data_IF_836531267947
#
_entry.id   IF_836531267947
#
_cell.length_a   1.000
_cell.length_b   1.000
_cell.length_c   1.000
_cell.angle_alpha   90.00
_cell.angle_beta   90.00
_cell.angle_gamma   90.00
#
_symmetry.space_group_name_H-M   'P 1'
#
loop_
_entity.id
_entity.type
_entity.pdbx_description
1 polymer ?
#
# COMPACT_ATOMS: atom_id res chain seq x y z
N UNK A 1 -12.56 -33.55 -12.15
CA UNK A 1 -11.10 -32.79 -11.53
C UNK A 1 -11.03 -31.71 -10.84
N UNK A 2 -10.10 -31.41 -9.87
CA UNK A 2 -10.17 -30.40 -9.26
C UNK A 2 -8.38 -29.42 -10.06
N UNK A 3 -8.54 -27.89 -10.54
CA UNK A 3 -7.69 -28.02 -10.69
C UNK A 3 -6.45 -26.98 -9.76
N UNK A 4 -5.78 -27.70 -9.68
CA UNK A 4 -4.85 -26.70 -8.59
C UNK A 4 -3.54 -25.96 -9.42
N UNK A 5 -3.83 -24.56 -8.53
CA UNK A 5 -2.77 -23.76 -9.55
C UNK A 5 -1.47 -23.13 -8.04
N UNK A 6 -0.67 -23.02 -8.41
CA UNK A 6 0.54 -23.01 -7.07
C UNK A 6 1.22 -21.88 -7.79
N UNK A 7 1.40 -20.89 -7.17
CA UNK A 7 2.23 -19.49 -6.76
C UNK A 7 3.58 -19.83 -5.95
N UNK A 8 4.67 -20.01 -6.20
CA UNK A 8 5.72 -19.74 -5.62
C UNK A 8 6.36 -18.42 -4.97
N UNK A 9 6.22 -18.12 -3.57
CA UNK A 9 6.53 -16.79 -3.38
C UNK A 9 7.73 -16.48 -2.05
N UNK A 10 8.46 -15.86 -2.30
CA UNK A 10 9.78 -15.84 -1.36
C UNK A 10 9.57 -16.08 0.10
N UNK A 11 8.29 -15.34 0.99
CA UNK A 11 7.97 -15.32 2.48
C UNK A 11 7.10 -16.39 2.30
N UNK A 12 6.21 -17.14 1.68
CA UNK A 12 5.10 -17.79 1.76
C UNK A 12 5.56 -19.26 1.33
N UNK A 13 6.70 -19.13 0.57
CA UNK A 13 6.96 -20.13 -0.37
C UNK A 13 6.02 -21.03 -1.39
N UNK A 14 5.21 -22.33 -1.25
CA UNK A 14 4.29 -22.47 -2.16
C UNK A 14 2.84 -22.22 -1.62
N UNK A 15 1.94 -21.16 -2.22
CA UNK A 15 0.51 -21.09 -1.86
C UNK A 15 -0.35 -21.79 -3.45
N UNK A 16 -1.11 -22.58 -2.80
CA UNK A 16 -1.64 -23.50 -3.36
C UNK A 16 -2.98 -22.90 -3.40
N UNK A 17 -3.86 -23.23 -4.49
CA UNK A 17 -5.10 -22.92 -4.49
C UNK A 17 -5.79 -24.27 -5.94
N UNK A 18 -6.80 -24.11 -4.64
CA UNK A 18 -7.58 -25.71 -5.45
C UNK A 18 -9.22 -24.98 -5.80
N UNK A 19 -9.46 -25.61 -6.80
CA UNK A 19 -11.23 -25.28 -7.93
C UNK A 19 -11.79 -25.76 -7.25
N UNK A 20 -11.44 -27.27 -6.40
CA UNK A 20 -12.31 -27.72 -5.88
C UNK A 20 -13.14 -27.50 -4.24
N UNK A 21 -12.24 -26.29 -3.86
CA UNK A 21 -12.64 -25.33 -2.80
C UNK A 21 -13.59 -23.90 -3.27
N UNK A 22 -14.87 -23.73 -3.12
CA UNK A 22 -15.74 -22.77 -3.96
C UNK A 22 -15.24 -21.13 -3.42
N UNK A 23 -13.94 -21.14 -2.73
CA UNK A 23 -13.99 -20.02 -2.13
C UNK A 23 -12.33 -19.69 -2.30
N UNK A 24 -11.45 -20.78 -2.68
CA UNK A 24 -10.63 -20.40 -3.25
C UNK A 24 -10.77 -20.58 -5.01
N UNK A 25 -11.82 -21.07 -5.70
CA UNK A 25 -12.16 -21.07 -6.92
C UNK A 25 -12.49 -19.34 -7.25
N UNK A 26 -13.30 -18.63 -6.58
CA UNK A 26 -13.23 -17.64 -6.49
C UNK A 26 -12.05 -16.97 -6.46
N UNK A 27 -11.19 -17.07 -5.79
CA UNK A 27 -9.96 -16.41 -5.60
C UNK A 27 -9.03 -16.60 -7.17
N UNK A 28 -8.96 -17.71 -7.31
CA UNK A 28 -8.36 -17.92 -8.89
C UNK A 28 -8.94 -17.26 -10.02
N UNK A 29 -10.68 -16.83 -10.05
CA UNK A 29 -11.32 -15.59 -10.82
C UNK A 29 -10.63 -14.69 -10.33
N UNK A 30 -11.05 -14.08 -9.61
CA UNK A 30 -10.47 -12.85 -9.29
C UNK A 30 -9.09 -12.63 -9.48
N UNK A 31 -8.11 -13.58 -9.11
CA UNK A 31 -6.79 -13.17 -9.82
C UNK A 31 -6.40 -13.17 -11.26
N UNK A 32 -7.79 -13.57 -12.07
CA UNK A 32 -7.24 -13.50 -13.22
C UNK A 32 -8.10 -12.55 -14.09
N UNK A 33 -8.70 -11.41 -13.21
CA UNK A 33 -9.03 -10.16 -13.82
C UNK A 33 -7.89 -9.09 -14.12
N UNK A 34 -8.48 -8.05 -15.25
CA UNK A 34 -7.48 -7.10 -15.95
C UNK A 34 -6.85 -6.05 -14.23
N UNK A 35 -7.84 -5.93 -13.80
CA UNK A 35 -7.53 -5.23 -12.59
C UNK A 35 -6.67 -5.77 -11.81
N UNK A 36 -6.94 -6.69 -11.56
CA UNK A 36 -5.76 -7.58 -10.24
C UNK A 36 -4.65 -7.47 -10.97
N UNK A 37 -4.61 -8.27 -12.35
CA UNK A 37 -3.34 -8.20 -12.94
C UNK A 37 -2.01 -7.07 -13.26
N UNK A 38 -2.84 -6.16 -13.29
CA UNK A 38 -2.34 -4.57 -12.93
C UNK A 38 -1.21 -4.72 -11.74
N UNK A 39 -1.58 -5.68 -10.94
CA UNK A 39 -1.07 -4.64 -9.69
C UNK A 39 0.28 -5.59 -9.91
N UNK A 40 0.94 -6.31 -11.23
CA UNK A 40 1.90 -6.71 -11.39
C UNK A 40 3.03 -5.57 -11.37
N UNK A 41 2.42 -5.15 -12.04
CA UNK A 41 2.91 -3.85 -12.67
C UNK A 41 2.92 -2.33 -11.51
N UNK A 42 3.10 -2.92 -10.73
CA UNK A 42 2.59 -1.63 -9.31
C UNK A 42 3.83 -2.44 -8.26
N UNK A 43 4.59 -1.20 -7.87
CA UNK A 43 6.13 -2.06 -7.14
C UNK A 43 4.87 -1.60 -5.68
N UNK A 44 5.60 -2.29 -4.69
CA UNK A 44 5.15 -2.55 -3.26
C UNK A 44 5.45 -0.87 -2.86
N UNK A 45 6.79 -0.43 -2.80
CA UNK A 45 7.53 0.34 -2.18
C UNK A 45 7.44 1.53 -2.39
N UNK A 46 7.50 1.83 -4.32
CA UNK A 46 6.73 3.10 -4.89
C UNK A 46 8.49 3.13 -5.56
N UNK A 47 9.00 4.23 -5.11
CA UNK A 47 10.33 4.62 -5.14
C UNK A 47 11.30 4.62 -4.23
N UNK A 48 11.09 3.70 -3.54
CA UNK A 48 12.17 3.23 -2.50
C UNK A 48 13.45 2.17 -3.13
N UNK A 49 13.19 1.70 -4.52
CA UNK A 49 14.09 0.94 -5.18
C UNK A 49 15.20 1.64 -5.63
N UNK A 50 14.45 2.75 -5.87
CA UNK A 50 15.92 4.11 -5.65
C UNK A 50 17.42 4.02 -4.62
N UNK A 51 16.94 3.56 -3.52
CA UNK A 51 17.52 3.34 -2.51
C UNK A 51 18.06 1.50 -2.04
N UNK A 52 16.72 0.92 -2.06
CA UNK A 52 17.12 -0.77 -1.62
C UNK A 52 16.49 -1.15 -3.31
N UNK A 53 17.51 -1.59 -3.75
CA UNK A 53 17.63 -2.44 -4.80
C UNK A 53 16.75 -3.58 -5.23
N UNK A 54 17.02 -4.57 -4.04
CA UNK A 54 15.46 -6.11 -3.95
C UNK A 54 14.51 -5.05 -3.63
N UNK A 55 13.86 -4.17 -3.62
CA UNK A 55 12.72 -3.27 -3.07
C UNK A 55 11.64 -3.33 -4.42
N UNK A 56 11.95 -4.45 -5.71
CA UNK A 56 10.92 -4.77 -6.76
C UNK A 56 10.15 -5.32 -6.79
N UNK A 57 9.62 -5.84 -5.39
CA UNK A 57 7.83 -6.67 -5.31
C UNK A 57 7.14 -5.70 -5.63
N UNK A 58 5.99 -6.46 -6.11
CA UNK A 58 4.50 -6.09 -7.00
C UNK A 58 3.41 -5.90 -5.84
N UNK A 59 2.78 -5.65 -6.02
CA UNK A 59 1.67 -5.59 -5.12
C UNK A 59 0.63 -6.58 -5.53
N UNK A 60 0.47 -7.26 -6.16
CA UNK A 60 0.36 -8.69 -6.35
C UNK A 60 1.04 -9.51 -5.94
N UNK A 61 1.85 -9.39 -5.76
CA UNK A 61 2.70 -10.84 -5.06
C UNK A 61 2.04 -10.54 -3.43
N UNK A 62 2.67 -9.29 -2.87
CA UNK A 62 1.79 -8.58 -1.61
C UNK A 62 0.51 -8.89 -1.73
N UNK A 63 -0.46 -8.65 -2.34
CA UNK A 63 -2.06 -8.98 -2.01
C UNK A 63 -2.21 -10.60 -1.97
N UNK A 64 -1.28 -11.79 -2.56
CA UNK A 64 -1.43 -13.13 -2.90
C UNK A 64 -0.75 -13.58 -1.02
N UNK A 65 0.21 -12.81 -0.74
CA UNK A 65 0.32 -13.08 0.78
C UNK A 65 -0.34 -12.63 2.01
N UNK A 66 -0.99 -11.50 1.38
CA UNK A 66 -2.12 -11.29 2.36
C UNK A 66 -3.57 -11.93 2.68
N UNK A 67 -3.84 -12.62 1.52
CA UNK A 67 -4.48 -13.71 1.23
C UNK A 67 -4.09 -14.87 1.88
N UNK A 68 -3.00 -15.33 1.64
CA UNK A 68 -2.20 -16.09 2.45
C UNK A 68 -2.06 -16.56 3.83
N UNK A 69 -1.86 -15.26 4.41
CA UNK A 69 -2.29 -15.33 6.06
C UNK A 69 -3.68 -14.95 6.46
N UNK A 70 -4.52 -15.07 5.87
CA UNK A 70 -6.00 -14.53 6.01
C UNK A 70 -6.61 -16.10 5.94
N UNK A 71 -6.34 -17.01 5.61
CA UNK A 71 -6.46 -17.95 5.00
C UNK A 71 -5.57 -18.61 6.31
N UNK A 72 -4.49 -18.84 6.65
CA UNK A 72 -3.94 -19.20 7.82
C UNK A 72 -4.70 -18.96 9.19
N UNK A 73 -4.49 -17.72 9.40
CA UNK A 73 -5.45 -17.14 10.97
C UNK A 73 -6.79 -17.58 10.74
N UNK A 74 -7.75 -17.69 9.20
CA UNK A 74 -8.92 -18.44 9.13
C UNK A 74 -8.94 -19.79 9.58
N UNK A 75 -8.78 -20.67 9.30
CA UNK A 75 -8.13 -21.62 9.41
C UNK A 75 -7.84 -21.80 11.03
N UNK A 76 -7.07 -20.95 11.49
CA UNK A 76 -6.81 -21.25 13.06
C UNK A 76 -7.68 -21.12 13.95
N UNK A 77 -8.59 -19.90 13.80
CA UNK A 77 -9.82 -20.00 14.45
C UNK A 77 -10.82 -20.47 13.96
N UNK A 78 -11.22 -21.20 13.53
CA UNK A 78 -12.07 -22.27 13.14
C UNK A 78 -11.61 -23.60 14.32
N UNK A 79 -10.38 -23.84 14.55
CA UNK A 79 -10.10 -24.50 15.38
C UNK A 79 -9.96 -23.96 16.97
N UNK A 80 -9.85 -22.72 16.77
CA UNK A 80 -10.00 -22.73 18.71
C UNK A 80 -11.31 -22.46 18.69
N UNK A 81 -12.55 -22.21 17.70
CA UNK A 81 -13.81 -21.94 17.99
C UNK A 81 -14.61 -22.46 16.74
N UNK A 82 -15.19 -24.15 16.62
CA UNK A 82 -15.78 -24.57 15.66
C UNK A 82 -16.73 -23.51 14.88
N UNK A 83 -17.70 -22.70 16.04
CA UNK A 83 -18.89 -22.21 15.67
C UNK A 83 -18.80 -20.68 15.22
N UNK A 84 -17.23 -20.68 14.90
CA UNK A 84 -16.50 -19.09 14.32
C UNK A 84 -16.80 -19.64 12.58
N UNK A 85 -18.38 -19.12 12.05
CA UNK A 85 -18.77 -19.47 10.84
C UNK A 85 -18.90 -17.86 9.98
N UNK A 86 -18.11 -17.09 10.25
CA UNK A 86 -18.05 -15.56 9.75
C UNK A 86 -17.32 -15.63 8.45
N UNK A 87 -18.21 -15.33 7.40
CA UNK A 87 -18.06 -15.11 5.72
C UNK A 87 -16.93 -15.16 4.96
N UNK A 88 -16.19 -16.45 5.46
CA UNK A 88 -15.12 -16.89 4.39
C UNK A 88 -15.00 -15.71 3.18
N UNK A 89 -15.80 -16.14 2.41
CA UNK A 89 -15.47 -15.06 1.10
C UNK A 89 -15.32 -14.00 1.14
N UNK A 90 -16.22 -13.37 2.00
CA UNK A 90 -15.88 -11.87 2.68
C UNK A 90 -14.30 -11.73 2.93
N UNK A 91 -13.94 -12.42 3.84
CA UNK A 91 -12.72 -12.37 4.31
C UNK A 91 -11.89 -12.28 3.39
N UNK A 92 -11.40 -13.56 2.99
CA UNK A 92 -10.73 -13.78 1.29
C UNK A 92 -10.48 -12.74 0.39
N UNK A 93 -11.93 -12.51 0.11
CA UNK A 93 -11.58 -11.44 -0.98
C UNK A 93 -10.93 -10.08 -0.47
N UNK A 94 -11.81 -9.48 0.41
CA UNK A 94 -11.06 -8.10 1.15
C UNK A 94 -9.18 -8.51 1.08
N UNK A 95 -8.99 -9.52 1.70
CA UNK A 95 -7.43 -9.73 2.13
C UNK A 95 -6.52 -9.82 0.43
N UNK A 96 -7.82 -10.46 -0.52
CA UNK A 96 -7.33 -10.68 -2.11
C UNK A 96 -6.57 -8.77 -2.61
N UNK A 97 -7.81 -8.46 -2.18
CA UNK A 97 -8.64 -6.91 -3.41
C UNK A 97 -8.11 -5.63 -2.54
N UNK A 98 -7.59 -5.71 -1.28
CA UNK A 98 -7.68 -4.89 -0.06
C UNK A 98 -6.92 -3.42 -1.06
N UNK A 99 -5.79 -3.89 -1.94
CA UNK A 99 -4.97 -3.12 -2.45
C UNK A 99 -5.01 -2.38 -4.36
N UNK A 100 -6.24 -3.23 -4.81
CA UNK A 100 -6.36 -3.35 -5.75
C UNK A 100 -6.63 -1.69 -6.51
N UNK A 101 -6.91 -0.78 -5.65
CA UNK A 101 -6.98 1.15 -5.61
C UNK A 101 -5.55 1.58 -5.93
N UNK A 102 -4.39 0.87 -5.92
CA UNK A 102 -3.27 1.51 -5.97
C UNK A 102 -3.05 2.13 -7.45
N UNK A 103 -2.41 3.64 -7.43
CA UNK A 103 -2.29 4.07 -8.34
C UNK A 103 -0.83 3.63 -8.50
N UNK A 104 0.01 4.35 -9.86
CA UNK A 104 1.44 4.10 -10.22
C UNK A 104 2.58 4.80 -8.87
N UNK A 105 3.43 4.07 -8.33
CA UNK A 105 4.43 4.43 -7.11
C UNK A 105 3.47 4.32 -6.05
N UNK A 106 2.74 2.93 -5.80
CA UNK A 106 2.18 3.17 -4.43
C UNK A 106 1.10 3.98 -3.92
N UNK A 107 1.71 4.54 -2.43
CA UNK A 107 1.43 5.74 -1.54
C UNK A 107 2.04 7.17 -2.10
N UNK A 108 2.89 6.88 -3.28
CA UNK A 108 3.82 8.33 -4.07
C UNK A 108 2.20 8.90 -4.56
N UNK A 109 1.51 7.61 -5.78
CA UNK A 109 0.56 8.18 -6.24
C UNK A 109 -0.57 9.34 -5.52
N UNK A 110 -0.72 8.69 -4.51
CA UNK A 110 -1.85 9.30 -3.70
C UNK A 110 -1.17 11.32 -3.13
N UNK A 111 0.13 11.01 -3.30
CA UNK A 111 0.18 12.18 -2.80
C UNK A 111 0.38 13.31 -4.06
N UNK A 112 0.76 12.88 -4.98
CA UNK A 112 0.80 13.46 -6.48
C UNK A 112 -0.69 13.74 -7.61
N UNK A 113 -1.36 13.04 -7.47
CA UNK A 113 -2.52 12.63 -8.16
C UNK A 113 -3.73 13.23 -7.04
N UNK A 114 -3.57 13.09 -5.72
CA UNK A 114 -4.43 13.52 -5.07
C UNK A 114 -5.99 12.39 -4.85
N UNK A 115 -5.71 11.35 -4.77
CA UNK A 115 -6.30 10.15 -5.22
C UNK A 115 -6.50 9.53 -3.91
N UNK A 116 -7.47 8.27 -3.38
CA UNK A 116 -7.35 7.69 -2.28
C UNK A 116 -7.25 6.19 -2.52
N UNK A 117 -6.36 4.92 -2.60
CA UNK A 117 -6.56 4.04 -2.70
C UNK A 117 -7.13 3.38 -2.36
N UNK A 118 -7.68 3.43 -0.96
CA UNK A 118 -9.48 2.53 -0.21
C UNK A 118 -10.53 2.68 -1.14
N UNK A 119 -10.81 3.85 -1.33
CA UNK A 119 -11.79 4.39 -2.10
C UNK A 119 -11.86 3.65 -3.53
N UNK A 120 -10.83 3.66 -4.23
CA UNK A 120 -10.63 3.17 -5.34
C UNK A 120 -11.00 1.70 -5.08
N UNK A 121 -10.20 0.54 -4.44
CA UNK A 121 -10.49 -0.32 -3.84
C UNK A 121 -11.80 -1.23 -3.53
N UNK A 122 -12.62 -0.18 -3.13
CA UNK A 122 -13.87 -0.09 -2.47
C UNK A 122 -14.83 -0.17 -3.91
N UNK A 123 -14.41 1.26 -4.81
CA UNK A 123 -15.15 1.30 -5.65
C UNK A 123 -15.17 0.46 -7.13
N UNK A 124 -13.99 -0.02 -7.25
CA UNK A 124 -13.92 -1.33 -8.19
C UNK A 124 -14.14 -2.73 -7.45
N UNK A 125 -14.40 -2.95 -6.27
CA UNK A 125 -15.15 -4.16 -5.86
C UNK A 125 -16.40 -4.17 -5.89
N UNK A 126 -17.09 -2.75 -5.76
CA UNK A 126 -18.52 -2.99 -5.94
C UNK A 126 -19.36 -2.25 -7.00
N UNK A 127 -18.37 -1.87 -8.14
CA UNK A 127 -19.00 -1.32 -9.22
C UNK A 127 -18.01 -1.58 -10.81
N UNK A 128 -16.80 -2.05 -10.51
CA UNK A 128 -16.26 -2.57 -11.81
C UNK A 128 -16.61 -4.32 -12.04
N UNK A 129 -17.14 -4.32 -13.36
CA UNK A 129 -18.21 -5.16 -13.86
C UNK A 129 -17.43 -6.79 -13.48
N UNK A 130 -16.21 -6.31 -14.42
CA UNK A 130 -15.44 -7.89 -13.83
C UNK A 130 -15.01 -8.11 -12.63
N UNK A 131 -15.08 -7.66 -11.94
CA UNK A 131 -14.97 -8.24 -10.34
C UNK A 131 -16.45 -8.50 -9.46
N UNK A 132 -16.86 -7.10 -9.70
CA UNK A 132 -18.67 -7.55 -9.26
C UNK A 132 -19.27 -8.72 -9.59
N UNK A 133 -19.07 -8.73 -10.88
CA UNK A 133 -20.21 -10.23 -11.29
C UNK A 133 -19.14 -11.65 -10.88
N UNK A 134 -18.26 -11.94 -10.57
CA UNK A 134 -17.40 -13.10 -10.09
C UNK A 134 -18.24 -12.83 -8.87
N UNK A 135 -18.02 -12.07 -7.81
CA UNK A 135 -18.01 -11.65 -6.30
C UNK A 135 -19.73 -12.41 -6.68
N UNK A 136 -20.29 -11.66 -7.02
CA UNK A 136 -22.11 -11.71 -6.85
C UNK A 136 -22.25 -13.29 -6.91
N UNK A 137 -21.22 -14.12 -8.51
CA UNK A 137 -21.90 -15.27 -8.51
C UNK A 137 -21.42 -16.71 -6.93
N UNK A 138 -21.10 -15.95 -6.29
CA UNK A 138 -20.63 -16.72 -4.64
C UNK A 138 -22.19 -16.07 -4.13
N UNK A 139 -22.25 -14.94 -3.93
CA UNK A 139 -23.79 -14.34 -2.65
C UNK A 139 -23.65 -12.86 -3.28
N UNK A 140 -24.82 -12.43 -3.67
CA UNK A 140 -25.41 -11.10 -4.25
C UNK A 140 -24.63 -10.04 -3.05
N UNK A 141 -24.36 -10.16 -1.73
CA UNK A 141 -24.15 -9.06 -1.20
C UNK A 141 -22.62 -9.01 -0.98
N UNK A 142 -22.05 -10.04 -1.55
CA UNK A 142 -20.86 -9.74 -1.15
C UNK A 142 -19.81 -8.81 -1.44
N UNK A 143 -20.13 -8.12 -2.81
CA UNK A 143 -19.32 -7.03 -3.27
C UNK A 143 -19.54 -6.35 -2.28
N UNK A 144 -20.64 -5.47 -1.70
CA UNK A 144 -20.53 -4.75 -0.78
C UNK A 144 -20.36 -4.86 0.64
N UNK A 145 -20.13 -6.20 0.94
CA UNK A 145 -19.53 -6.67 2.66
C UNK A 145 -17.86 -6.39 2.01
N UNK A 146 -17.51 -7.14 1.32
CA UNK A 146 -15.40 -6.53 0.79
C UNK A 146 -15.77 -4.94 0.82
N UNK A 147 -16.27 -4.47 0.50
CA UNK A 147 -16.47 -2.97 0.36
C UNK A 147 -16.05 -2.26 1.58
N UNK A 148 -17.33 -2.27 2.43
CA UNK A 148 -17.43 -1.91 3.71
C UNK A 148 -16.38 -2.56 4.77
N UNK A 149 -15.73 -3.44 4.44
CA UNK A 149 -14.25 -3.88 4.86
C UNK A 149 -13.45 -3.07 4.75
N UNK A 150 -13.73 -2.32 3.83
CA UNK A 150 -12.05 -1.38 3.73
C UNK A 150 -12.31 0.19 4.00
N UNK A 151 -13.92 0.14 4.87
CA UNK A 151 -14.52 1.54 5.33
C UNK A 151 -13.88 1.06 6.73
N UNK A 152 -13.35 2.32 7.52
CA UNK A 152 -12.85 3.04 8.72
C UNK A 152 -14.37 2.40 9.73
N UNK A 153 -15.50 2.26 9.23
CA UNK A 153 -16.98 2.57 10.04
C UNK A 153 -17.54 1.15 9.84
N UNK A 154 -18.01 1.11 11.21
CA UNK A 154 -18.44 0.15 12.32
C UNK A 154 -19.70 -0.97 11.88
N UNK A 155 -19.69 -1.07 10.93
CA UNK A 155 -20.87 -1.93 10.24
C UNK A 155 -20.58 -3.53 10.61
N UNK A 156 -19.26 -3.87 10.36
CA UNK A 156 -18.77 -6.13 10.56
C UNK A 156 -18.62 -6.50 12.00
N UNK A 157 -18.97 -7.40 12.29
CA UNK A 157 -18.58 -8.16 13.46
C UNK A 157 -16.94 -7.90 13.59
N UNK A 158 -17.12 -7.94 15.19
CA UNK A 158 -15.50 -7.29 14.69
C UNK A 158 -14.27 -8.21 14.65
N UNK A 159 -14.32 -9.21 14.81
CA UNK A 159 -13.55 -10.44 14.55
C UNK A 159 -12.75 -9.97 13.17
N UNK A 160 -13.41 -10.43 11.81
CA UNK A 160 -13.11 -10.03 10.60
C UNK A 160 -12.41 -8.57 9.82
N UNK A 161 -13.62 -7.74 10.53
CA UNK A 161 -12.80 -6.25 10.80
C UNK A 161 -11.60 -6.25 11.04
N UNK A 162 -11.47 -6.75 12.56
CA UNK A 162 -9.94 -6.76 12.82
C UNK A 162 -8.61 -7.26 12.16
N UNK A 163 -8.93 -8.25 11.31
CA UNK A 163 -7.60 -8.86 10.39
C UNK A 163 -7.51 -8.29 9.14
N UNK A 164 -8.69 -7.23 8.63
CA UNK A 164 -8.44 -6.56 7.40
C UNK A 164 -7.64 -5.22 7.80
N UNK A 165 -8.61 -4.51 8.97
CA UNK A 165 -8.16 -3.47 9.42
C UNK A 165 -8.04 -3.08 11.00
N UNK A 166 -6.78 -3.85 11.56
CA UNK A 166 -6.18 -3.00 13.03
C UNK A 166 -4.78 -2.99 12.59
N UNK A 167 -4.02 -3.18 14.21
CA UNK A 167 -3.02 -3.10 14.56
C UNK A 167 -1.81 -4.11 13.96
N UNK A 168 -2.72 -5.21 13.97
CA UNK A 168 -2.13 -6.55 13.87
C UNK A 168 -2.80 -6.87 12.73
N UNK A 169 -3.30 -6.76 11.23
CA UNK A 169 -4.07 -7.31 10.49
C UNK A 169 -2.77 -7.84 9.39
N UNK A 170 -3.40 -8.55 8.45
CA UNK A 170 -2.74 -9.47 7.61
C UNK A 170 -2.04 -8.65 6.86
N UNK A 171 -2.25 -7.51 6.42
CA UNK A 171 -1.51 -6.75 5.62
C UNK A 171 -0.66 -6.31 6.20
N UNK A 172 -0.01 -5.77 7.33
CA UNK A 172 0.74 -5.13 8.22
C UNK A 172 1.84 -7.12 8.85
N UNK A 173 1.02 -7.71 8.75
CA UNK A 173 1.49 -9.11 9.10
C UNK A 173 2.62 -9.71 7.36
N UNK A 174 2.25 -8.74 6.45
CA UNK A 174 2.41 -9.46 5.14
C UNK A 174 3.59 -8.82 4.84
N UNK A 175 3.29 -7.46 4.70
CA UNK A 175 4.20 -6.11 4.08
C UNK A 175 5.46 -5.86 4.94
N UNK A 176 5.17 -6.08 6.35
CA UNK A 176 6.55 -6.50 7.29
C UNK A 176 7.73 -7.31 6.68
N UNK A 177 7.08 -8.15 6.53
CA UNK A 177 7.78 -9.47 6.60
C UNK A 177 8.60 -9.25 4.58
N UNK A 178 7.49 -9.61 3.86
CA UNK A 178 7.77 -8.92 2.26
C UNK A 178 8.91 -7.96 2.48
N UNK A 179 8.34 -6.71 3.05
CA UNK A 179 9.61 -5.27 2.44
C UNK A 179 11.17 -5.58 3.78
N UNK A 180 11.14 -6.61 4.71
CA UNK A 180 12.40 -6.31 5.21
C UNK A 180 13.51 -7.37 4.12
N UNK A 181 12.32 -8.98 3.83
CA UNK A 181 13.21 -9.50 2.70
C UNK A 181 14.08 -8.97 1.61
N UNK A 182 13.19 -7.73 0.93
CA UNK A 182 12.90 -7.29 -0.50
C UNK A 182 13.99 -5.72 -0.29
N UNK A 183 13.78 -5.33 0.70
CA UNK A 183 14.95 -4.55 1.08
C UNK A 183 16.42 -5.26 1.76
N UNK A 184 16.45 -6.44 2.32
CA UNK A 184 17.82 -6.97 2.34
C UNK A 184 17.91 -6.41 4.03
N UNK A 185 16.86 -5.68 4.75
CA UNK A 185 16.88 -5.02 6.01
C UNK A 185 16.31 -6.53 6.63
N UNK A 186 16.68 -6.96 8.49
CA UNK A 186 16.42 -7.66 9.16
C UNK A 186 15.47 -7.10 10.75
N UNK A 187 15.13 -5.96 9.97
CA UNK A 187 13.94 -5.23 10.83
C UNK A 187 12.52 -5.68 10.73
N UNK A 188 12.16 -6.28 9.82
CA UNK A 188 11.09 -7.12 10.08
C UNK A 188 10.93 -8.60 9.93
N UNK A 189 11.50 -9.67 10.53
CA UNK A 189 11.79 -10.61 10.56
C UNK A 189 10.69 -11.27 12.01
N UNK A 190 9.19 -10.92 11.39
CA UNK A 190 8.11 -11.17 12.47
C UNK A 190 8.14 -12.72 12.87
N UNK A 191 7.91 -13.15 13.68
CA UNK A 191 7.47 -14.56 14.42
C UNK A 191 5.81 -14.59 14.04
N UNK A 192 5.62 -14.92 12.55
CA UNK A 192 4.38 -14.80 12.30
C UNK A 192 3.30 -16.44 13.08
N UNK A 193 4.22 -17.35 13.02
CA UNK A 193 3.25 -18.59 13.57
C UNK A 193 3.72 -18.60 14.86
N UNK A 194 4.46 -17.67 15.55
CA UNK A 194 3.44 -17.42 17.19
C UNK A 194 2.46 -16.51 17.45
N UNK A 195 2.53 -14.92 16.39
CA UNK A 195 1.41 -14.87 16.51
C UNK A 195 0.00 -15.42 16.10
N UNK A 196 0.23 -16.04 14.89
CA UNK A 196 -0.88 -16.90 14.73
C UNK A 196 -1.51 -18.01 15.90
N UNK A 197 -0.30 -18.47 16.09
CA UNK A 197 -0.92 -19.70 17.55
C UNK A 197 -0.92 -18.86 18.51
N UNK A 198 -1.14 -17.69 19.03
CA UNK A 198 -1.35 -16.82 20.07
C UNK A 198 -2.99 -16.37 19.89
N UNK A 199 -3.33 -16.28 18.80
CA UNK A 199 -4.61 -15.68 18.41
C UNK A 199 -5.52 -16.49 19.66
N UNK A 200 -6.82 -15.91 19.86
CA UNK A 200 -8.07 -16.16 20.85
C UNK A 200 -9.32 -16.01 20.28
N UNK A 201 -10.21 -15.99 21.26
CA UNK A 201 -11.52 -15.30 21.63
C UNK A 201 -11.31 -14.61 22.99
N UNK A 202 -11.96 -13.38 22.83
CA UNK A 202 -12.04 -12.90 24.50
C UNK A 202 -13.78 -12.99 24.33
N UNK A 203 -14.37 -13.64 25.41
CA UNK A 203 -15.49 -13.56 25.93
C UNK A 203 -16.49 -12.74 25.69
N UNK A 204 -16.56 -11.31 24.83
CA UNK A 204 -17.12 -10.58 24.32
C UNK A 204 -17.12 -10.99 22.58
N UNK A 205 -16.49 -11.81 22.00
CA UNK A 205 -16.09 -12.30 20.81
C UNK A 205 -15.18 -11.64 19.92
N UNK A 206 -14.19 -10.92 20.48
CA UNK A 206 -13.44 -10.41 19.79
C UNK A 206 -11.95 -11.09 19.30
N UNK A 207 -11.14 -10.84 18.39
CA UNK A 207 -10.12 -11.68 18.43
C UNK A 207 -8.91 -10.59 19.43
N UNK A 208 -8.91 -12.08 20.49
CA UNK A 208 -7.51 -11.41 21.32
C UNK A 208 -6.25 -12.18 21.05
N UNK A 209 -5.33 -11.84 21.97
CA UNK A 209 -4.16 -12.36 22.18
C UNK A 209 -3.74 -13.65 23.29
N UNK A 210 -3.56 -14.76 23.50
CA UNK A 210 -3.41 -15.52 24.71
C UNK A 210 -1.84 -14.74 25.62
N UNK A 211 -1.45 -14.96 26.72
CA UNK A 211 -0.53 -14.40 27.37
C UNK A 211 0.90 -14.95 26.66
N UNK A 212 1.12 -16.14 26.03
CA UNK A 212 2.28 -16.49 25.67
C UNK A 212 2.33 -16.07 24.27
N UNK A 213 1.31 -15.08 23.63
CA UNK A 213 1.81 -14.73 22.38
C UNK A 213 1.79 -13.21 22.55
N UNK A 214 1.89 -12.49 23.96
CA UNK A 214 2.57 -11.19 23.67
C UNK A 214 3.76 -11.17 23.46
N UNK A 215 4.70 -11.52 23.92
CA UNK A 215 5.95 -10.83 23.54
C UNK A 215 6.27 -11.27 22.29
N UNK A 216 5.51 -11.96 20.96
CA UNK A 216 5.79 -11.83 19.81
C UNK A 216 4.94 -10.63 18.97
N UNK A 217 3.87 -10.13 19.57
CA UNK A 217 3.10 -8.65 19.47
C UNK A 217 4.21 -7.81 19.84
N UNK A 218 4.57 -8.19 20.83
CA UNK A 218 5.34 -6.53 21.53
C UNK A 218 7.05 -6.59 20.43
N UNK A 219 7.12 -7.57 20.41
CA UNK A 219 8.79 -7.80 19.44
C UNK A 219 7.90 -7.12 17.62
N UNK A 220 6.31 -7.69 17.01
CA UNK A 220 6.19 -6.79 15.86
C UNK A 220 5.91 -5.46 15.84
N UNK A 221 5.46 -5.04 16.89
CA UNK A 221 4.96 -3.69 17.00
C UNK A 221 6.45 -3.49 17.11
N UNK A 222 7.17 -3.06 17.85
CA UNK A 222 9.31 -2.82 17.86
C UNK A 222 9.84 -2.87 16.32
N UNK A 223 9.16 -3.67 15.80
CA UNK A 223 9.77 -4.15 14.39
C UNK A 223 9.23 -3.39 13.42
N UNK A 224 8.08 -3.12 13.54
CA UNK A 224 7.22 -2.31 12.94
C UNK A 224 7.77 -0.88 13.06
N UNK A 225 7.99 0.16 14.32
CA UNK A 225 8.07 1.16 13.72
C UNK A 225 9.51 1.16 13.77
N UNK A 226 10.78 0.14 13.91
CA UNK A 226 12.52 0.64 13.08
C UNK A 226 11.64 0.19 11.32
N UNK A 227 11.23 -0.37 10.86
CA UNK A 227 10.48 -0.37 9.51
C UNK A 227 10.13 0.93 9.15
N UNK A 228 9.34 1.53 10.04
CA UNK A 228 8.86 2.80 9.48
C UNK A 228 9.85 3.90 9.28
N UNK A 229 10.70 3.80 10.31
CA UNK A 229 11.87 5.07 10.27
C UNK A 229 12.90 4.92 9.41
N UNK A 230 13.33 3.54 9.33
CA UNK A 230 14.42 3.21 8.21
C UNK A 230 14.12 2.94 6.55
N UNK A 231 13.02 2.16 6.48
CA UNK A 231 12.59 2.39 5.03
C UNK A 231 11.44 3.30 4.79
N UNK A 232 9.99 2.88 5.41
CA UNK A 232 9.35 4.29 4.41
C UNK A 232 9.08 5.70 4.87
N UNK A 233 9.65 5.99 5.49
CA UNK A 233 10.22 7.05 6.18
C UNK A 233 12.05 7.56 5.70
N UNK A 234 11.97 6.98 4.83
CA UNK A 234 13.63 7.37 4.27
C UNK A 234 13.79 8.48 3.70
N UNK A 235 15.04 9.33 3.85
CA UNK A 235 14.63 11.13 2.90
C UNK A 235 14.65 11.14 1.67
N UNK A 236 14.99 9.73 1.09
CA UNK A 236 15.00 10.00 -0.57
C UNK A 236 13.48 9.33 -0.77
N UNK A 237 12.69 8.85 -0.07
CA UNK A 237 11.12 8.41 -0.50
C UNK A 237 10.66 9.65 -0.82
N UNK A 238 10.99 10.82 0.03
CA UNK A 238 10.37 12.09 0.45
C UNK A 238 10.93 12.92 -0.94
N UNK A 239 11.79 13.27 -1.05
CA UNK A 239 12.45 13.50 -2.33
C UNK A 239 12.26 13.39 -3.58
N UNK A 240 12.39 11.76 -3.65
CA UNK A 240 11.39 11.29 -4.92
C UNK A 240 9.96 11.90 -4.60
N UNK A 241 9.27 11.82 -3.78
CA UNK A 241 7.73 12.01 -3.98
C UNK A 241 8.00 13.61 -4.20
N UNK A 242 8.77 14.60 -3.48
CA UNK A 242 8.75 16.41 -3.73
C UNK A 242 8.97 16.31 -4.93
N UNK A 243 10.22 15.60 -6.13
CA UNK A 243 10.46 15.83 -7.29
C UNK A 243 9.13 15.08 -8.19
N UNK A 244 8.88 14.13 -8.06
CA UNK A 244 7.76 13.93 -8.44
C UNK A 244 6.13 14.74 -8.53
N UNK A 245 5.75 15.23 -7.08
CA UNK A 245 4.85 16.63 -6.99
C UNK A 245 5.12 17.62 -7.53
N UNK A 246 6.66 18.31 -7.68
CA UNK A 246 7.13 19.36 -8.62
C UNK A 246 6.90 19.18 -10.13
N UNK A 247 7.19 17.76 -10.71
CA UNK A 247 6.90 17.76 -12.20
C UNK A 247 5.47 17.66 -12.46
N UNK A 248 4.51 16.69 -11.44
CA UNK A 248 2.92 16.93 -11.92
C UNK A 248 2.48 18.56 -11.60
N UNK A 249 2.68 19.46 -10.97
CA UNK A 249 2.47 20.68 -10.21
C UNK A 249 2.88 21.52 -12.28
N UNK A 250 4.22 21.37 -12.43
CA UNK A 250 5.09 22.14 -13.79
C UNK A 250 3.91 21.55 -14.94
N UNK A 251 3.59 20.52 -14.95
CA UNK A 251 2.65 19.85 -16.10
C UNK A 251 1.33 20.91 -16.07
N UNK A 252 0.78 20.61 -14.87
CA UNK A 252 -0.36 21.66 -14.77
C UNK A 252 -0.54 23.29 -14.86
N UNK A 253 0.40 24.00 -14.48
CA UNK A 253 0.95 25.24 -15.10
C UNK A 253 1.13 25.08 -16.39
N UNK A 254 1.70 24.52 -16.71
CA UNK A 254 2.41 24.60 -18.16
C UNK A 254 1.44 24.06 -19.49
N UNK A 255 0.01 24.22 -18.95
CA UNK A 255 -0.79 22.87 -19.92
C UNK A 255 -0.53 23.78 -21.31
N UNK A 256 -0.67 24.89 -21.28
CA UNK A 256 -0.45 25.53 -22.55
C UNK A 256 0.50 25.21 -23.61
N UNK A 257 1.38 24.64 -22.98
CA UNK A 257 3.09 23.70 -23.99
C UNK A 257 2.27 22.48 -24.51
N UNK A 258 2.34 22.27 -25.48
CA UNK A 258 2.31 21.30 -26.34
C UNK A 258 3.12 19.78 -25.91
N UNK A 259 3.02 19.83 -24.37
CA UNK A 259 3.73 17.91 -23.79
C UNK A 259 2.86 16.93 -23.84
N UNK A 260 3.91 15.61 -24.21
CA UNK A 260 3.03 14.37 -24.48
C UNK A 260 2.67 13.99 -22.99
N UNK A 261 0.74 13.91 -23.31
CA UNK A 261 0.75 13.31 -22.47
C UNK A 261 -0.79 12.19 -22.83
N UNK A 262 -0.88 10.80 -22.68
CA UNK A 262 -1.61 9.88 -23.06
C UNK A 262 -3.08 10.42 -22.83
N UNK A 263 -4.15 10.02 -23.12
CA UNK A 263 -5.54 10.37 -22.88
C UNK A 263 -5.64 9.91 -21.05
N UNK A 264 -4.94 8.84 -20.89
CA UNK A 264 -5.25 8.14 -19.45
C UNK A 264 -4.82 9.01 -18.60
N UNK A 265 -3.49 9.13 -18.67
CA UNK A 265 -2.82 9.87 -17.55
C UNK A 265 -2.87 11.54 -17.78
N UNK A 266 -3.69 12.13 -18.68
CA UNK A 266 -4.11 13.05 -18.72
C UNK A 266 -5.46 13.72 -17.67
N UNK A 267 -6.35 12.41 -17.57
CA UNK A 267 -7.53 12.62 -16.65
C UNK A 267 -7.07 11.91 -15.04
N UNK A 268 -5.68 11.07 -15.17
CA UNK A 268 -5.14 11.24 -13.92
C UNK A 268 -4.50 12.74 -13.20
N UNK A 269 -4.20 13.84 -14.20
CA UNK A 269 -3.75 15.13 -13.88
C UNK A 269 -4.37 15.90 -13.75
N UNK A 270 -5.55 15.79 -14.81
CA UNK A 270 -6.49 16.95 -15.10
C UNK A 270 -7.77 16.96 -14.39
N UNK A 271 -8.28 15.73 -14.35
CA UNK A 271 -9.45 15.34 -14.40
C UNK A 271 -9.83 14.27 -13.01
N UNK A 272 -8.90 13.79 -11.89
CA UNK A 272 -8.70 12.88 -11.30
C UNK A 272 -10.12 12.15 -10.46
N UNK A 273 -11.03 13.70 -10.43
CA UNK A 273 -12.37 12.92 -9.74
C UNK A 273 -14.05 12.32 -10.92
N UNK A 274 -13.02 12.62 -12.38
CA UNK A 274 -13.86 12.15 -13.18
C UNK A 274 -13.30 10.76 -13.92
N UNK A 275 -12.16 10.15 -13.42
CA UNK A 275 -11.69 8.80 -14.19
C UNK A 275 -12.58 7.51 -13.97
N UNK A 276 -13.31 7.04 -15.20
CA UNK A 276 -13.20 5.83 -15.34
C UNK A 276 -12.60 4.89 -14.63
N UNK A 277 -12.92 3.26 -14.98
CA UNK A 277 -12.50 2.26 -14.44
C UNK A 277 -11.44 1.82 -15.39
N UNK A 278 -11.63 2.05 -16.83
CA UNK A 278 -10.51 2.05 -17.77
C UNK A 278 -9.31 2.71 -18.13
N UNK A 279 -9.71 3.68 -17.38
CA UNK A 279 -8.98 5.00 -17.60
C UNK A 279 -7.80 5.01 -16.37
N UNK A 280 -8.50 4.10 -15.17
CA UNK A 280 -7.68 4.02 -13.78
C UNK A 280 -6.94 2.59 -14.02
N UNK A 281 -7.42 1.75 -14.70
CA UNK A 281 -6.72 0.46 -14.53
C UNK A 281 -5.28 0.35 -15.77
N UNK A 282 -5.65 1.40 -16.91
CA UNK A 282 -4.54 1.68 -17.91
C UNK A 282 -3.19 2.42 -17.10
N UNK A 283 -3.54 2.71 -16.00
CA UNK A 283 -2.06 3.31 -15.38
C UNK A 283 -1.22 2.96 -14.20
N UNK A 284 -0.20 2.44 -14.46
CA UNK A 284 0.46 1.81 -13.46
C UNK A 284 2.26 2.31 -13.99
N UNK A 285 2.96 1.81 -12.80
CA UNK A 285 4.40 2.04 -13.11
C UNK A 285 5.03 2.15 -14.37
N UNK A 286 4.57 1.31 -15.10
CA UNK A 286 5.05 1.40 -16.75
C UNK A 286 4.94 2.50 -16.93
N UNK A 287 3.74 2.84 -17.29
CA UNK A 287 2.66 3.89 -18.08
C UNK A 287 3.21 5.61 -17.72
N UNK A 288 3.44 5.27 -16.27
CA UNK A 288 4.12 6.74 -15.57
C UNK A 288 5.64 7.05 -15.99
N UNK A 289 5.97 5.80 -15.76
CA UNK A 289 7.90 5.95 -15.78
C UNK A 289 8.09 5.86 -17.50
N UNK A 290 7.36 5.71 -18.57
CA UNK A 290 7.02 5.85 -19.98
C UNK A 290 6.88 7.47 -19.67
N UNK A 291 5.87 7.93 -19.33
CA UNK A 291 5.69 9.58 -19.55
C UNK A 291 6.88 10.51 -18.93
N UNK A 292 7.55 10.01 -17.66
CA UNK A 292 8.92 10.66 -17.37
C UNK A 292 9.79 10.19 -18.16
N UNK A 293 10.22 9.56 -18.90
CA UNK A 293 11.45 9.13 -19.54
C UNK A 293 10.82 10.21 -21.32
N UNK A 294 9.68 9.92 -21.52
CA UNK A 294 9.68 11.16 -22.21
C UNK A 294 9.32 12.44 -22.10
N UNK A 295 9.15 12.91 -21.04
CA UNK A 295 9.51 14.37 -20.76
C UNK A 295 10.48 15.00 -20.17
N UNK A 296 11.81 13.62 -19.89
CA UNK A 296 13.04 14.48 -19.71
C UNK A 296 13.57 14.34 -20.75
N UNK A 297 13.46 14.66 -22.04
CA UNK A 297 13.49 15.08 -22.81
C UNK A 297 12.79 16.31 -23.83
N UNK A 298 11.93 16.41 -23.50
CA UNK A 298 11.01 17.49 -23.71
C UNK A 298 12.33 18.79 -23.81
N UNK A 299 11.71 20.16 -24.32
CA UNK A 299 12.21 21.31 -24.34
C UNK A 299 11.71 22.04 -23.17
N UNK A 300 10.83 22.00 -22.23
CA UNK A 300 9.98 22.55 -21.41
C UNK A 300 10.74 22.53 -20.20
N UNK A 301 11.39 23.55 -19.70
CA UNK A 301 12.11 24.24 -18.38
C UNK A 301 11.02 24.10 -17.84
N UNK A 302 10.74 23.87 -16.30
CA UNK A 302 11.70 22.70 -15.39
C UNK A 302 11.42 21.42 -15.94
N UNK A 303 10.23 20.88 -16.00
CA UNK A 303 9.94 20.12 -16.62
C UNK A 303 10.74 18.54 -16.85
N UNK A 304 11.76 18.93 -17.67
CA UNK A 304 13.30 17.91 -18.50
C UNK A 304 13.78 17.79 -17.33
N UNK A 305 14.43 19.29 -16.64
CA UNK A 305 15.45 18.91 -15.80
C UNK A 305 15.08 17.98 -14.50
N UNK A 306 13.90 18.26 -13.95
CA UNK A 306 13.19 17.30 -13.01
C UNK A 306 12.60 16.02 -13.25
N UNK A 307 12.82 15.55 -14.48
CA UNK A 307 12.43 14.27 -15.06
C UNK A 307 13.64 13.85 -15.12
N UNK A 308 14.77 14.39 -15.36
CA UNK A 308 16.43 13.97 -15.38
C UNK A 308 16.90 13.65 -14.42
N UNK A 309 16.60 14.73 -12.85
CA UNK A 309 16.55 14.16 -11.52
C UNK A 309 16.46 12.65 -10.97
N UNK A 310 14.90 12.35 -11.31
CA UNK A 310 14.39 11.41 -10.88
C UNK A 310 15.07 10.23 -11.62
N UNK A 311 15.00 10.30 -13.03
CA UNK A 311 14.99 9.10 -13.90
C UNK A 311 16.88 8.77 -13.52
N UNK A 312 17.49 9.75 -13.98
CA UNK A 312 19.33 9.41 -13.80
C UNK A 312 19.19 9.55 -12.21
N UNK A 313 18.57 9.42 -11.51
CA UNK A 313 18.50 9.31 -9.70
C UNK A 313 19.71 10.52 -9.31
N UNK A 314 19.59 11.68 -10.17
CA UNK A 314 20.48 12.85 -9.20
C UNK A 314 19.38 13.79 -8.32
N UNK A 315 19.11 13.37 -7.39
CA UNK A 315 18.05 13.76 -6.82
C UNK A 315 19.10 14.85 -5.80
N UNK A 316 17.97 15.91 -5.18
CA UNK A 316 18.14 16.76 -4.50
C UNK A 316 18.76 16.50 -3.37
N UNK A 317 19.17 17.51 -2.32
CA UNK A 317 20.01 16.99 -0.81
C UNK A 317 19.11 17.17 0.16
N UNK A 318 18.54 16.52 1.20
CA UNK A 318 17.63 16.74 1.79
C UNK A 318 18.68 16.57 3.57
N UNK A 319 18.53 17.49 4.32
CA UNK A 319 19.02 17.49 5.73
C UNK A 319 17.77 17.47 7.05
N UNK A 320 18.44 16.98 7.86
CA UNK A 320 17.61 17.06 9.09
C UNK A 320 17.76 18.50 9.53
N UNK A 321 16.72 19.00 9.57
CA UNK A 321 16.65 20.38 10.82
C UNK A 321 15.55 20.40 11.94
N UNK A 322 15.69 19.46 12.09
CA UNK A 322 14.26 19.48 13.52
C UNK A 322 14.79 19.21 14.79
N UNK A 323 15.92 19.96 14.60
CA UNK A 323 16.59 20.38 16.03
C UNK A 323 17.06 21.93 16.27
N UNK A 324 16.46 22.58 15.45
CA UNK A 324 16.50 24.05 14.98
C UNK A 324 15.04 24.68 15.30
N UNK A 325 14.90 25.87 15.93
CA UNK A 325 14.35 26.89 16.15
C UNK A 325 13.23 27.11 15.01
N UNK A 326 11.93 27.66 15.06
CA UNK A 326 11.45 28.05 13.48
C UNK A 326 12.29 28.81 12.62
N UNK A 327 12.00 29.87 13.75
CA UNK A 327 13.06 30.87 13.05
C UNK A 327 14.14 30.85 12.03
N UNK A 328 15.28 29.48 12.80
CA UNK A 328 16.74 29.54 12.00
C UNK A 328 16.22 28.61 10.86
N UNK A 329 15.23 27.77 10.93
CA UNK A 329 14.25 26.93 9.65
C UNK A 329 14.25 27.95 8.84
N UNK A 330 13.39 28.88 9.08
CA UNK A 330 13.13 30.44 7.95
C UNK A 330 14.52 30.73 7.23
N UNK A 331 15.19 30.87 8.18
CA UNK A 331 16.61 31.58 8.18
C UNK A 331 17.22 30.81 6.70
N UNK A 332 17.22 29.51 7.32
CA UNK A 332 17.99 28.53 6.12
C UNK A 332 17.31 28.25 4.94
N UNK A 333 16.21 28.11 4.99
CA UNK A 333 15.44 28.54 3.84
C UNK A 333 15.53 29.75 3.09
N UNK A 334 15.29 30.74 3.52
CA UNK A 334 15.65 31.68 2.83
C UNK A 334 16.98 32.01 2.26
N UNK A 335 18.22 31.62 2.90
CA UNK A 335 19.87 31.17 2.25
C UNK A 335 19.93 30.52 1.38
N UNK A 336 18.87 28.99 1.20
CA UNK A 336 18.56 28.20 0.08
C UNK A 336 18.67 28.26 -1.41
N UNK A 337 16.97 29.36 -0.97
CA UNK A 337 16.17 29.84 -2.22
C UNK A 337 17.39 30.89 -2.96
N UNK A 338 17.94 31.85 -1.74
CA UNK A 338 18.74 32.44 -2.81
C UNK A 338 19.90 32.21 -3.31
N UNK A 339 20.66 30.74 -2.96
CA UNK A 339 21.63 30.19 -3.60
C UNK A 339 20.61 29.36 -4.90
N UNK A 340 19.42 29.05 -5.09
CA UNK A 340 18.86 28.75 -5.98
C UNK A 340 19.04 29.48 -7.05
N UNK A 341 18.52 30.95 -6.72
CA UNK A 341 18.53 32.16 -7.31
C UNK A 341 19.47 32.39 -8.43
N UNK A 342 20.71 32.38 -7.36
CA UNK A 342 21.67 32.75 -8.13
C UNK A 342 22.45 31.86 -9.30
N UNK A 343 22.10 30.45 -8.97
CA UNK A 343 22.44 29.65 -10.02
C UNK A 343 21.40 29.10 -11.22
N UNK A 344 20.51 30.15 -11.16
CA UNK A 344 19.09 30.19 -12.27
C UNK A 344 18.36 29.15 -11.91
N UNK A 345 18.10 28.46 -10.63
CA UNK A 345 17.07 27.43 -10.34
C UNK A 345 16.08 28.46 -9.52
N UNK A 346 14.93 27.62 -9.80
CA UNK A 346 13.36 28.63 -9.54
C UNK A 346 13.16 27.74 -8.05
N UNK A 347 13.94 28.63 -6.91
CA UNK A 347 13.68 28.70 -5.72
C UNK A 347 12.50 27.96 -5.07
N UNK A 348 11.06 27.84 -5.56
CA UNK A 348 10.09 27.53 -5.28
C UNK A 348 9.75 26.11 -5.74
N UNK A 349 10.73 25.64 -6.78
CA UNK A 349 10.83 24.11 -7.07
C UNK A 349 11.96 23.37 -6.68
N UNK A 350 12.95 24.24 -6.69
CA UNK A 350 14.44 23.15 -6.45
C UNK A 350 14.64 23.36 -4.68
N UNK A 351 13.95 24.22 -4.23
CA UNK A 351 13.60 24.42 -2.26
C UNK A 351 12.95 24.38 -1.94
N UNK A 352 13.04 23.70 -0.97
CA UNK A 352 11.74 23.76 0.48
C UNK A 352 12.13 23.40 1.81
N UNK A 353 10.91 23.31 2.44
CA UNK A 353 10.51 22.53 3.74
C UNK A 353 9.46 21.58 3.95
N UNK A 354 9.87 20.26 4.38
CA UNK A 354 8.68 19.40 4.69
C UNK A 354 9.08 19.24 5.98
N UNK A 355 7.31 19.68 6.60
CA UNK A 355 7.09 18.50 8.18
C UNK A 355 6.72 17.51 8.00
N UNK A 356 7.30 16.63 9.08
CA UNK A 356 6.81 14.91 9.45
C UNK A 356 5.83 15.06 10.38
N UNK A 357 4.89 14.48 11.27
CA UNK A 357 4.37 13.98 12.15
C UNK A 357 4.73 12.32 12.31
N UNK A 358 5.38 11.77 13.35
CA UNK A 358 5.64 10.94 13.29
C UNK A 358 4.68 10.03 14.65
N UNK A 359 3.46 9.32 13.97
CA UNK A 359 2.42 8.44 14.97
C UNK A 359 3.03 7.23 14.77
N UNK A 360 3.96 6.81 16.14
CA UNK A 360 4.25 5.65 16.18
C UNK A 360 2.88 4.27 16.74
N UNK A 361 2.41 5.44 17.20
CA UNK A 361 0.67 3.74 17.68
C UNK A 361 -0.20 5.02 18.09
N UNK A 362 -1.71 4.49 16.95
CA UNK A 362 -2.71 5.11 18.04
C UNK A 362 -3.37 4.15 18.94
N UNK A 363 -3.15 4.50 20.62
CA UNK A 363 -3.37 4.17 21.19
C UNK A 363 -5.48 3.11 21.57
N UNK A 364 -6.35 3.55 20.49
CA UNK A 364 -7.74 3.44 20.56
C UNK A 364 -7.88 2.18 19.66
N UNK A 365 -6.74 1.48 19.23
CA UNK A 365 -7.17 -0.12 18.56
C UNK A 365 -6.42 -1.28 19.13
N UNK A 366 -5.76 -0.84 20.59
CA UNK A 366 -4.97 -1.86 21.38
C UNK A 366 -6.16 -3.32 21.57
N UNK A 367 -4.83 -4.50 21.08
CA UNK A 367 -5.42 -5.94 20.97
C UNK A 367 -5.46 -6.28 22.11
N UNK A 368 -6.80 -6.84 22.77
CA UNK A 368 -6.85 -7.19 23.97
C UNK A 368 -5.82 -8.58 24.65
N UNK A 369 -5.52 -8.49 25.32
CA UNK A 369 -4.52 -10.07 25.90
C UNK A 369 -5.71 -10.78 26.81
N UNK A 370 -6.23 -11.73 26.80
CA UNK A 370 -6.92 -12.65 27.18
C UNK A 370 -6.39 -13.92 27.85
N UNK A 371 -6.23 -14.04 28.92
CA UNK A 371 -5.38 -14.96 30.15
C UNK A 371 -6.43 -16.28 29.99
N UNK A 372 -7.79 -16.28 30.04
CA UNK A 372 -8.86 -17.21 30.10
C UNK A 372 -9.54 -17.82 31.42
N UNK A 373 -8.90 -16.73 32.23
CA UNK A 373 -8.68 -16.44 33.92
C UNK A 373 -10.53 -16.30 34.60
N UNK A 374 -11.09 -15.29 33.59
CA UNK A 374 -12.04 -14.66 33.61
C UNK A 374 -13.62 -15.18 33.29
N UNK A 375 -14.59 -16.34 34.22
CA UNK A 375 -15.60 -16.47 33.67
C UNK A 375 -16.10 -15.60 34.29
#
# INVERSE_FOLDING_TARGET
MSIKRIFHDPIHKEVIFDSGKPEELMIMQLIDTIAFQRLRRIKQLGPASLIFHGAESSRFTHSIGVFCIARKIYQRLIEIKFSFCENKFALYGAALLHDLGHGPLSHTSEAIFNHNHEHWSQNLVKNYSPINSILKEYDNELPKQIGELFESKQLFSKPIKTLISSEIDCDRLDYLLRDSYNTGTKYGLVDLERIISGLTFSPDGNIAIKPKGVIAIEHFLVLRNLMYRTIYNHRINEISTWILKKIISTIKNGFEKKIFIDSSLYKWIFSPKNLDFDDFIKNDDITFYYHLIRWKDESFEPLSTLCKMFIDRDLLKASDISFLSKIERLEILAFARKLCEKNNYDSEIFCGIKERSFKGFESNNALKIWDGIYQ
#
